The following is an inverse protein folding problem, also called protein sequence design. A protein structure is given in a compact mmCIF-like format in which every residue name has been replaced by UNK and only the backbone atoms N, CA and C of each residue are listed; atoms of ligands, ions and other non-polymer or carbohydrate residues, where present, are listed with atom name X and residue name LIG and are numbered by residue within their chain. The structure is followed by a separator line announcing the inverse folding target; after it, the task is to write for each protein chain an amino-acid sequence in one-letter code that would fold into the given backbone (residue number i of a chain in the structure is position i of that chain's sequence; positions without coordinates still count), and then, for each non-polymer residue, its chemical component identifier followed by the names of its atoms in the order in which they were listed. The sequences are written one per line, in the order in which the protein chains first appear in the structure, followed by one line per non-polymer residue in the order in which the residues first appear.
data_IF_814219791979
#
_entry.id   IF_814219791979
#
_cell.length_a   1.000
_cell.length_b   1.000
_cell.length_c   1.000
_cell.angle_alpha   90.00
_cell.angle_beta   90.00
_cell.angle_gamma   90.00
#
_symmetry.space_group_name_H-M   'P 1'
#
loop_
_entity.id
_entity.type
_entity.pdbx_description
1 polymer ?
#
# COMPACT_ATOMS: atom_id res chain seq x y z
N UNK A 1 -4.24 32.41 14.36
CA UNK A 1 -5.75 32.62 15.48
C UNK A 1 -6.91 31.34 15.23
N UNK A 2 -6.27 30.63 16.66
CA UNK A 2 -7.64 29.43 16.11
C UNK A 2 -8.59 30.08 16.36
N UNK A 3 -9.82 29.77 15.86
CA UNK A 3 -10.90 30.47 15.69
C UNK A 3 -11.57 29.93 17.09
N UNK A 4 -12.32 30.60 17.92
CA UNK A 4 -12.97 30.26 19.01
C UNK A 4 -14.32 29.72 18.38
N UNK A 5 -14.61 28.72 18.99
CA UNK A 5 -15.76 27.75 18.46
C UNK A 5 -16.17 27.06 16.91
N UNK A 6 -15.02 27.11 15.90
CA UNK A 6 -15.06 26.12 14.88
C UNK A 6 -15.51 24.32 14.96
N UNK A 7 -16.51 23.81 14.88
CA UNK A 7 -16.52 22.51 14.92
C UNK A 7 -16.35 22.07 13.25
N UNK A 8 -14.78 21.02 13.41
CA UNK A 8 -15.41 20.93 11.55
C UNK A 8 -15.62 19.05 12.69
N UNK A 9 -16.27 18.85 10.91
CA UNK A 9 -17.06 17.27 11.26
C UNK A 9 -16.26 16.63 9.68
N UNK A 10 -15.91 15.92 9.93
CA UNK A 10 -15.03 15.14 8.60
C UNK A 10 -16.28 14.18 8.00
N UNK A 11 -16.79 14.03 7.10
CA UNK A 11 -17.62 13.10 6.10
C UNK A 11 -16.75 11.73 5.96
N UNK A 12 -17.45 10.72 7.13
CA UNK A 12 -16.83 9.38 6.75
C UNK A 12 -16.99 9.21 5.87
N UNK A 13 -17.99 8.50 5.76
CA UNK A 13 -18.75 7.93 4.68
C UNK A 13 -17.78 8.28 3.02
N UNK A 14 -17.65 9.25 2.90
CA UNK A 14 -17.34 10.46 1.72
C UNK A 14 -15.63 9.96 1.85
N UNK A 15 -15.13 9.85 2.58
CA UNK A 15 -13.81 9.65 2.57
C UNK A 15 -13.35 7.68 2.43
N UNK A 16 -14.49 6.71 2.93
CA UNK A 16 -14.30 5.45 2.58
C UNK A 16 -14.76 5.17 1.44
N UNK A 17 -16.05 5.83 0.68
CA UNK A 17 -16.09 5.97 -1.12
C UNK A 17 -14.42 6.41 -1.72
N UNK A 18 -13.66 7.27 -1.50
CA UNK A 18 -12.83 7.76 -2.23
C UNK A 18 -12.01 6.82 -1.87
N UNK A 19 -11.14 6.47 -0.63
CA UNK A 19 -10.63 5.32 -0.42
C UNK A 19 -10.55 3.99 -0.94
N UNK A 20 -11.73 3.87 -1.41
CA UNK A 20 -11.90 2.51 -2.06
C UNK A 20 -12.38 2.72 -3.33
N UNK A 21 -12.17 3.93 -3.99
CA UNK A 21 -12.01 4.41 -5.44
C UNK A 21 -11.64 3.38 -6.34
N UNK A 22 -12.17 3.09 -7.75
CA UNK A 22 -10.99 2.74 -8.81
C UNK A 22 -9.55 3.44 -9.16
N UNK A 23 -9.61 4.72 -9.11
CA UNK A 23 -8.70 5.67 -9.00
C UNK A 23 -7.76 5.30 -8.21
N UNK A 24 -8.20 5.28 -6.75
CA UNK A 24 -6.85 4.61 -6.02
C UNK A 24 -6.46 3.50 -6.58
N UNK A 25 -7.25 2.65 -6.68
CA UNK A 25 -6.99 1.03 -7.24
C UNK A 25 -5.92 1.49 -8.07
N UNK A 26 -5.82 1.90 -9.17
CA UNK A 26 -5.20 2.23 -10.86
C UNK A 26 -3.97 2.81 -9.88
N UNK A 27 -3.84 4.01 -9.13
CA UNK A 27 -2.74 4.36 -8.11
C UNK A 27 -1.83 3.50 -7.93
N UNK A 28 -2.33 2.56 -6.97
CA UNK A 28 -1.71 1.63 -5.94
C UNK A 28 -1.16 0.28 -6.37
N UNK A 29 -1.60 0.13 -7.52
CA UNK A 29 -1.65 -1.83 -8.44
C UNK A 29 0.23 -1.10 -8.63
N UNK A 30 0.02 -0.04 -9.87
CA UNK A 30 1.73 -0.29 -10.18
C UNK A 30 2.59 0.31 -9.14
N UNK A 31 2.25 0.76 -8.17
CA UNK A 31 3.18 1.28 -7.08
C UNK A 31 3.90 -0.40 -6.20
N UNK A 32 2.68 -0.86 -5.87
CA UNK A 32 3.19 -2.40 -5.73
C UNK A 32 4.24 -3.89 -6.70
N UNK A 33 3.61 -3.33 -8.09
CA UNK A 33 4.29 -3.64 -8.82
C UNK A 33 6.08 -3.41 -8.99
N UNK A 34 6.03 -2.16 -8.79
CA UNK A 34 7.20 -1.67 -8.74
C UNK A 34 7.93 -2.35 -7.44
N UNK A 35 7.88 -2.15 -6.10
CA UNK A 35 8.16 -2.63 -4.97
C UNK A 35 8.88 -4.76 -5.17
N UNK A 36 7.51 -4.82 -5.63
CA UNK A 36 7.81 -6.30 -5.92
C UNK A 36 8.67 -6.32 -6.94
N UNK A 37 9.30 -5.76 -8.41
CA UNK A 37 10.16 -5.78 -9.01
C UNK A 37 11.66 -5.89 -8.14
N UNK A 38 11.58 -4.62 -7.69
CA UNK A 38 12.89 -4.19 -6.98
C UNK A 38 13.30 -4.86 -5.77
N UNK A 39 11.89 -5.82 -5.02
CA UNK A 39 12.54 -6.97 -4.32
C UNK A 39 12.93 -8.35 -4.90
N UNK A 40 12.50 -8.37 -5.80
CA UNK A 40 13.36 -9.38 -6.49
C UNK A 40 12.35 -10.55 -7.03
N UNK A 41 12.73 -11.52 -7.19
CA UNK A 41 12.01 -12.90 -7.65
C UNK A 41 11.47 -13.70 -6.00
N UNK A 42 9.98 -14.05 -6.20
CA UNK A 42 9.23 -14.84 -5.04
C UNK A 42 9.09 -13.64 -4.37
N UNK A 43 8.70 -12.55 -4.62
CA UNK A 43 7.93 -11.04 -4.11
C UNK A 43 6.60 -10.75 -4.98
N UNK A 44 6.00 -10.89 -4.68
CA UNK A 44 4.00 -10.69 -5.34
C UNK A 44 3.24 -9.59 -4.54
N UNK A 45 2.93 -8.94 -5.94
CA UNK A 45 2.19 -7.55 -5.42
C UNK A 45 0.67 -8.38 -5.41
N UNK A 46 -0.05 -7.54 -4.65
CA UNK A 46 -1.59 -8.11 -4.75
C UNK A 46 -2.56 -6.80 -4.19
N UNK A 47 -4.03 -6.72 -5.24
CA UNK A 47 -4.62 -5.12 -4.41
C UNK A 47 -5.82 -6.30 -3.71
N UNK A 48 -6.24 -4.99 -3.01
CA UNK A 48 -7.09 -6.10 -2.45
C UNK A 48 -8.34 -5.06 -1.86
N UNK A 49 -9.17 -4.64 -1.94
CA UNK A 49 -10.53 -3.84 -1.18
C UNK A 49 -10.66 -4.62 0.29
N UNK A 50 -10.21 -3.77 1.23
CA UNK A 50 -10.89 -3.82 1.89
C UNK A 50 -12.06 -3.34 2.64
N UNK A 51 -12.77 -3.33 4.07
CA UNK A 51 -13.51 -2.90 4.30
C UNK A 51 -13.67 -0.87 4.10
N UNK A 52 -12.87 -0.48 4.27
CA UNK A 52 -12.68 0.99 4.18
C UNK A 52 -11.74 1.76 3.05
N UNK A 53 -10.85 0.80 2.01
CA UNK A 53 -9.67 1.36 1.51
C UNK A 53 -9.56 0.07 0.44
N UNK A 54 -8.77 0.66 -0.40
CA UNK A 54 -7.89 -0.10 -0.94
C UNK A 54 -6.42 -0.34 -0.75
N UNK A 55 -5.63 -1.25 -0.61
CA UNK A 55 -5.01 -1.89 0.01
C UNK A 55 -4.19 -2.48 -0.90
N UNK A 56 -2.09 -2.46 -1.49
CA UNK A 56 -2.05 -3.09 -1.93
C UNK A 56 -0.66 -4.01 -1.23
N UNK A 57 -1.00 -5.14 -1.20
CA UNK A 57 0.24 -5.97 -0.38
C UNK A 57 1.16 -6.48 -1.17
N UNK A 58 2.58 -6.87 -1.06
CA UNK A 58 3.86 -7.12 -1.26
C UNK A 58 4.07 -7.94 -0.87
N UNK A 59 4.09 -9.39 -0.78
CA UNK A 59 4.49 -10.58 0.09
C UNK A 59 5.46 -11.33 -0.49
N UNK A 60 6.23 -12.00 0.58
CA UNK A 60 7.20 -13.30 0.10
C UNK A 60 7.36 -14.45 0.34
N UNK A 61 6.25 -14.91 -1.04
CA UNK A 61 5.58 -16.07 -1.31
C UNK A 61 6.30 -17.40 -1.25
N UNK A 62 7.88 -17.52 -2.05
CA UNK A 62 8.85 -18.27 -2.02
C UNK A 62 9.71 -18.50 -0.46
N UNK A 63 9.99 -19.78 0.02
CA UNK A 63 10.87 -20.07 0.81
C UNK A 63 12.44 -19.20 0.60
N UNK A 64 12.72 -18.96 -0.45
CA UNK A 64 13.97 -17.74 -0.76
C UNK A 64 13.94 -16.27 -0.50
N UNK A 65 12.62 -15.81 -1.00
CA UNK A 65 12.27 -14.73 -0.74
C UNK A 65 12.34 -14.16 0.99
N UNK A 66 11.61 -15.21 1.20
CA UNK A 66 11.28 -15.09 3.06
C UNK A 66 12.88 -15.23 3.37
N UNK A 67 13.37 -15.81 3.06
CA UNK A 67 15.52 -15.65 3.45
C UNK A 67 15.85 -14.72 3.34
N UNK A 68 15.47 -13.82 2.25
CA UNK A 68 16.02 -13.05 1.41
C UNK A 68 15.73 -11.59 2.50
N UNK A 69 14.38 -11.22 2.46
CA UNK A 69 13.94 -10.30 3.46
C UNK A 69 14.34 -10.58 4.71
N UNK A 70 14.44 -11.71 5.53
CA UNK A 70 14.77 -12.00 6.77
C UNK A 70 16.66 -11.79 6.76
N UNK A 71 17.19 -12.34 6.42
CA UNK A 71 18.67 -11.68 6.07
C UNK A 71 19.03 -10.59 5.56
N UNK A 72 18.55 -10.36 3.97
CA UNK A 72 19.07 -9.40 3.35
C UNK A 72 18.30 -7.90 3.55
N UNK A 73 17.11 -7.72 3.68
CA UNK A 73 16.08 -7.09 3.89
C UNK A 73 15.55 -6.36 2.58
N UNK A 74 15.24 -7.75 1.44
CA UNK A 74 15.58 -7.61 0.17
C UNK A 74 14.08 -6.47 -0.36
N UNK A 75 12.86 -7.14 0.46
CA UNK A 75 11.70 -6.16 0.60
C UNK A 75 11.84 -4.56 1.28
N UNK A 76 12.01 -4.66 2.55
CA UNK A 76 11.98 -3.81 3.52
C UNK A 76 12.74 -2.52 2.93
N UNK A 77 13.72 -2.68 2.17
CA UNK A 77 14.83 -1.60 1.26
C UNK A 77 14.22 -1.14 -0.11
N UNK A 78 13.37 -1.98 -0.53
CA UNK A 78 12.71 -2.16 -2.07
C UNK A 78 11.61 -0.76 -1.95
N UNK A 79 10.86 -0.43 -0.56
CA UNK A 79 9.57 0.08 -0.17
C UNK A 79 9.57 1.60 -1.03
N UNK A 80 11.00 2.35 -1.02
CA UNK A 80 10.73 3.30 -1.95
C UNK A 80 10.70 3.36 -3.09
N UNK A 81 10.79 2.06 -3.89
CA UNK A 81 10.49 2.27 -5.44
C UNK A 81 9.19 2.05 -5.78
N UNK A 82 7.66 2.44 -4.77
CA UNK A 82 6.74 2.80 -5.25
C UNK A 82 6.46 3.93 -4.73
N UNK A 83 6.87 4.71 -4.62
CA UNK A 83 6.81 6.60 -4.53
C UNK A 83 6.59 6.95 -5.47
#
# INVERSE_FOLDING_TARGET
MAVKGMRIKVNRDAIRKLLASQEVADNLAPRGERIATAAGEGFEASTTKNRDRVVVFVTSRTTEARRAEAEDRALTRAIDAGR
#
